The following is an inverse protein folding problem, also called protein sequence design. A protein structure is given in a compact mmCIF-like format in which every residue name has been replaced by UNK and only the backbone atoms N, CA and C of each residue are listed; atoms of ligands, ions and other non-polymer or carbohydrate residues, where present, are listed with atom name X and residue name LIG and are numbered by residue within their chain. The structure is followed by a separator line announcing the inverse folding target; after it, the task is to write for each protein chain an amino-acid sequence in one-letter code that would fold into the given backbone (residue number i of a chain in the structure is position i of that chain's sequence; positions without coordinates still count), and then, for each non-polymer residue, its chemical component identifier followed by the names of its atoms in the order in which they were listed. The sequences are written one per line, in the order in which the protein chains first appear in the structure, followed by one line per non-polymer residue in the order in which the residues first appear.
data_IF_161520864789
#
_entry.id   IF_161520864789
#
_cell.length_a   1.000
_cell.length_b   1.000
_cell.length_c   1.000
_cell.angle_alpha   90.00
_cell.angle_beta   90.00
_cell.angle_gamma   90.00
#
_symmetry.space_group_name_H-M   'P 1'
#
loop_
_entity.id
_entity.type
_entity.pdbx_description
1 polymer ?
#
# COMPACT_ATOMS: atom_id res chain seq x y z
N UNK A 1 4.99 -11.66 6.63
CA UNK A 1 4.33 -10.80 6.60
C UNK A 1 4.82 -9.91 7.88
N UNK A 2 4.78 -8.28 7.06
CA UNK A 2 5.42 -7.31 7.83
C UNK A 2 4.30 -7.16 9.05
N UNK A 3 3.19 -6.70 8.49
CA UNK A 3 2.32 -6.60 9.91
C UNK A 3 2.27 -7.72 10.74
N UNK A 4 2.67 -6.74 11.84
CA UNK A 4 2.79 -7.75 13.35
C UNK A 4 1.38 -7.79 13.96
N UNK A 5 0.07 -8.33 13.50
CA UNK A 5 -1.16 -8.69 13.88
C UNK A 5 -1.81 -8.97 15.29
N UNK A 6 -0.14 -10.16 15.94
CA UNK A 6 -0.75 -10.62 17.17
C UNK A 6 -0.62 -9.66 18.30
N UNK A 7 0.35 -8.32 18.03
CA UNK A 7 -0.02 -7.30 18.87
C UNK A 7 -1.31 -5.97 19.33
N UNK A 8 -2.19 -6.47 18.19
CA UNK A 8 -3.97 -6.02 18.46
C UNK A 8 -4.35 -6.28 19.57
N UNK A 9 -4.95 -5.34 20.13
CA UNK A 9 -6.51 -6.03 21.30
C UNK A 9 -7.68 -6.48 20.70
N UNK A 10 -7.81 -6.33 18.87
CA UNK A 10 -8.99 -6.85 18.46
C UNK A 10 -8.36 -7.85 17.49
N UNK A 11 -9.37 -8.70 17.13
CA UNK A 11 -9.46 -9.58 15.81
C UNK A 11 -8.99 -8.52 14.33
N UNK A 12 -7.59 -9.17 14.15
CA UNK A 12 -7.55 -8.50 12.66
C UNK A 12 -7.66 -9.62 11.38
N UNK A 13 -7.90 -9.22 10.20
CA UNK A 13 -8.44 -10.00 8.89
C UNK A 13 -7.40 -9.42 7.94
N UNK A 14 -5.93 -10.16 7.55
CA UNK A 14 -5.40 -9.88 6.46
C UNK A 14 -6.53 -9.53 5.52
N UNK A 15 -6.63 -8.52 4.72
CA UNK A 15 -7.20 -8.55 3.54
C UNK A 15 -6.97 -8.17 2.45
N UNK A 16 -5.40 -8.01 2.48
CA UNK A 16 -4.98 -7.43 0.91
C UNK A 16 -3.11 -7.99 1.49
N UNK A 17 -2.56 -8.55 0.09
CA UNK A 17 -1.40 -9.35 0.26
C UNK A 17 -0.86 -8.78 -1.73
N UNK A 18 -0.19 -7.87 -1.77
CA UNK A 18 0.58 -7.42 -2.92
C UNK A 18 1.33 -8.44 -3.90
N UNK A 19 1.55 -9.59 -3.13
CA UNK A 19 2.51 -10.86 -3.50
C UNK A 19 1.11 -11.87 -3.87
N UNK A 20 -0.25 -11.89 -3.58
CA UNK A 20 -1.22 -12.20 -4.63
C UNK A 20 -1.72 -11.54 -5.44
N UNK A 21 -1.75 -10.19 -5.53
CA UNK A 21 -2.07 -9.32 -6.59
C UNK A 21 -1.02 -9.54 -7.65
N UNK A 22 0.16 -9.41 -7.77
CA UNK A 22 1.43 -9.73 -8.57
C UNK A 22 1.04 -10.98 -8.93
N UNK A 23 0.54 -12.13 -8.66
CA UNK A 23 0.51 -13.47 -8.87
C UNK A 23 -0.19 -13.26 -10.11
N UNK A 24 -1.56 -12.46 -9.76
CA UNK A 24 -2.47 -12.57 -10.54
C UNK A 24 -2.36 -11.67 -11.81
N UNK A 25 -1.33 -10.80 -11.85
CA UNK A 25 -1.16 -9.94 -12.87
C UNK A 25 0.39 -10.04 -12.97
N UNK A 26 0.64 -11.35 -13.58
CA UNK A 26 2.40 -10.74 -14.32
C UNK A 26 2.82 -9.84 -15.26
N UNK A 27 1.42 -9.63 -16.48
CA UNK A 27 1.91 -8.43 -17.17
C UNK A 27 1.85 -7.06 -16.68
N UNK A 28 1.26 -6.49 -15.77
CA UNK A 28 1.36 -5.44 -15.08
C UNK A 28 2.90 -5.32 -14.49
N UNK A 29 3.31 -6.43 -13.56
CA UNK A 29 4.83 -6.66 -13.09
C UNK A 29 5.90 -6.16 -14.61
N UNK A 30 5.79 -7.35 -15.71
CA UNK A 30 6.30 -7.32 -16.59
C UNK A 30 6.94 -5.47 -17.58
N UNK A 31 4.80 -4.91 -17.29
CA UNK A 31 4.66 -3.73 -18.23
C UNK A 31 5.97 -2.42 -16.95
N UNK A 32 5.71 -2.59 -15.92
CA UNK A 32 6.21 -1.90 -14.86
C UNK A 32 8.17 -2.00 -14.66
N UNK A 33 8.02 -3.14 -14.90
CA UNK A 33 9.73 -3.47 -14.99
C UNK A 33 10.20 -3.05 -16.47
N UNK A 34 9.91 -2.75 -17.61
CA UNK A 34 10.06 -2.62 -18.54
C UNK A 34 10.24 -1.24 -18.66
N UNK A 35 9.31 0.09 -17.81
CA UNK A 35 9.14 0.91 -17.31
C UNK A 35 10.43 1.62 -16.75
N UNK A 36 10.88 0.62 -15.61
CA UNK A 36 11.62 1.02 -14.99
C UNK A 36 13.17 0.83 -15.74
N UNK A 37 13.22 0.14 -16.98
CA UNK A 37 14.73 0.21 -17.33
C UNK A 37 14.25 1.03 -18.67
N UNK A 38 13.53 1.70 -19.05
CA UNK A 38 13.25 3.01 -20.13
C UNK A 38 13.81 3.95 -20.52
N UNK A 39 15.09 4.39 -20.54
CA UNK A 39 15.46 5.64 -20.33
C UNK A 39 14.92 6.69 -20.99
N UNK A 40 14.55 6.05 -22.40
CA UNK A 40 13.37 7.18 -22.88
C UNK A 40 12.79 7.35 -22.38
N UNK A 41 11.66 7.46 -21.02
CA UNK A 41 10.96 7.49 -20.53
C UNK A 41 11.40 7.98 -19.34
N UNK A 42 12.19 9.12 -18.84
CA UNK A 42 12.86 9.11 -17.51
C UNK A 42 11.67 10.09 -16.37
N UNK A 43 10.30 10.61 -16.84
CA UNK A 43 9.53 10.86 -16.05
C UNK A 43 8.64 9.67 -15.50
N UNK A 44 8.51 8.27 -15.84
CA UNK A 44 7.90 7.48 -15.93
C UNK A 44 8.64 5.91 -15.69
N UNK A 45 7.66 5.35 -14.16
CA UNK A 45 8.51 4.00 -13.90
C UNK A 45 9.12 4.71 -12.52
N UNK A 46 9.74 3.14 -11.77
CA UNK A 46 10.73 3.45 -10.94
C UNK A 46 12.25 3.24 -11.36
N UNK A 47 12.72 3.75 -9.94
CA UNK A 47 14.05 4.20 -10.57
C UNK A 47 15.07 2.88 -10.25
N UNK A 48 14.97 1.81 -9.72
CA UNK A 48 15.37 0.36 -9.21
C UNK A 48 16.59 -0.09 -8.88
N UNK A 49 17.00 1.47 -7.58
CA UNK A 49 17.31 0.80 -6.47
C UNK A 49 17.30 0.28 -5.72
N UNK A 50 16.64 -0.68 -5.58
CA UNK A 50 15.81 -1.54 -4.73
C UNK A 50 15.77 -3.21 -5.40
N UNK A 51 16.23 -2.86 -6.73
CA UNK A 51 15.69 -3.93 -7.86
C UNK A 51 14.54 -3.80 -8.61
N UNK A 52 13.92 -4.85 -9.80
CA UNK A 52 12.73 -4.08 -10.29
C UNK A 52 11.79 -5.20 -9.70
N UNK A 53 10.64 -4.14 -9.90
CA UNK A 53 9.19 -4.31 -9.55
C UNK A 53 8.68 -5.66 -9.02
N UNK A 54 8.29 -6.24 -7.44
CA UNK A 54 8.17 -7.72 -7.95
C UNK A 54 8.74 -8.71 -8.32
N UNK A 55 10.30 -8.41 -8.42
CA UNK A 55 11.30 -9.80 -8.68
C UNK A 55 12.14 -9.91 -6.91
N UNK A 56 12.92 -11.06 -7.45
CA UNK A 56 13.00 -11.82 -6.05
C UNK A 56 14.01 -10.45 -5.45
N UNK A 57 14.37 -9.86 -6.23
CA UNK A 57 16.16 -8.45 -5.74
C UNK A 57 15.06 -7.95 -5.08
N UNK A 58 13.85 -7.19 -5.35
CA UNK A 58 12.94 -6.59 -4.98
C UNK A 58 12.64 -6.93 -3.60
N UNK A 59 12.05 -8.39 -3.35
CA UNK A 59 10.87 -8.48 -2.57
C UNK A 59 12.41 -8.56 -1.42
N UNK A 60 13.50 -9.37 -1.83
CA UNK A 60 14.86 -8.97 -0.77
C UNK A 60 15.17 -7.92 -0.31
N UNK A 61 15.13 -6.71 -0.91
CA UNK A 61 15.71 -5.73 -0.27
C UNK A 61 14.18 -5.20 0.64
N UNK A 62 13.19 -5.29 0.77
CA UNK A 62 12.26 -5.19 2.01
C UNK A 62 12.28 -6.21 3.12
N UNK A 63 12.61 -7.47 2.69
CA UNK A 63 12.54 -8.61 3.84
C UNK A 63 14.09 -8.09 4.39
N UNK A 64 15.82 -8.08 3.83
CA UNK A 64 16.74 -7.66 4.48
C UNK A 64 16.64 -5.98 5.41
N UNK A 65 15.49 -5.15 4.93
CA UNK A 65 15.61 -3.74 5.66
C UNK A 65 16.32 -3.07 4.49
N UNK A 66 16.58 -3.14 3.68
CA UNK A 66 17.66 -2.31 2.54
C UNK A 66 16.03 -1.26 2.21
N UNK A 67 14.97 -1.77 1.65
CA UNK A 67 14.01 -1.09 1.34
C UNK A 67 13.50 0.06 2.48
N UNK A 68 13.07 1.27 2.89
CA UNK A 68 12.40 1.96 3.56
C UNK A 68 10.65 1.06 3.78
N UNK A 69 9.96 1.11 4.97
CA UNK A 69 9.08 0.61 4.57
C UNK A 69 8.30 1.71 5.43
N UNK A 70 6.75 2.30 5.20
CA UNK A 70 6.10 3.02 5.81
C UNK A 70 4.56 2.12 6.96
N UNK A 71 5.13 2.36 8.69
CA UNK A 71 3.97 1.32 8.85
C UNK A 71 2.58 2.69 9.33
N UNK A 72 1.64 2.32 8.80
CA UNK A 72 0.31 2.78 9.48
C UNK A 72 -0.59 1.80 10.12
N UNK A 73 -1.11 2.26 11.38
CA UNK A 73 -2.05 1.66 12.12
C UNK A 73 -3.05 2.96 12.99
N UNK A 74 -3.90 3.21 12.93
CA UNK A 74 -5.15 3.37 13.41
C UNK A 74 -6.50 3.41 13.61
N UNK A 75 -7.29 4.08 14.13
CA UNK A 75 -8.85 4.15 14.16
C UNK A 75 -9.49 4.51 12.93
N UNK A 76 -10.22 3.82 11.99
CA UNK A 76 -11.08 4.75 11.04
C UNK A 76 -12.06 5.48 11.31
N UNK A 77 -11.71 6.56 11.38
CA UNK A 77 -13.01 8.09 11.26
C UNK A 77 -13.96 7.93 10.55
N UNK A 78 -13.90 7.91 9.07
CA UNK A 78 -14.67 8.03 8.22
C UNK A 78 -14.14 6.94 6.65
N UNK A 79 -15.39 6.41 6.15
CA UNK A 79 -14.83 6.09 5.08
C UNK A 79 -15.97 6.28 3.75
N UNK A 80 -14.79 6.61 2.97
CA UNK A 80 -15.61 7.19 1.47
C UNK A 80 -15.22 6.73 0.35
N UNK A 81 -15.78 7.56 -1.04
CA UNK A 81 -14.89 6.71 -2.29
C UNK A 81 -14.62 8.42 -2.67
N UNK A 82 -13.68 8.26 -3.10
CA UNK A 82 -12.79 9.52 -4.18
C UNK A 82 -12.46 8.76 -5.22
N UNK A 83 -12.15 9.75 -6.38
CA UNK A 83 -11.24 9.38 -7.29
C UNK A 83 -12.74 9.97 -8.80
N UNK A 84 -12.32 9.47 -10.17
CA UNK A 84 -12.96 10.25 -11.31
C UNK A 84 -14.12 9.28 -11.39
N UNK A 85 -13.38 8.15 -11.19
CA UNK A 85 -14.62 6.47 -11.61
C UNK A 85 -15.53 6.27 -10.68
N UNK A 86 -16.88 6.22 -10.96
CA UNK A 86 -17.60 5.89 -9.87
C UNK A 86 -17.82 4.31 -9.52
N UNK A 87 -18.04 4.92 -7.61
CA UNK A 87 -17.46 3.02 -7.07
C UNK A 87 -18.80 3.17 -6.21
N UNK A 88 -19.35 1.90 -6.20
CA UNK A 88 -20.31 1.37 -5.31
C UNK A 88 -19.97 1.08 -4.15
N UNK A 89 -18.44 1.15 -3.67
CA UNK A 89 -17.44 0.85 -2.61
C UNK A 89 -16.63 2.18 -2.66
N UNK A 90 -16.91 1.93 -0.89
CA UNK A 90 -15.44 3.24 0.25
C UNK A 90 -14.45 2.42 -0.86
N UNK A 91 -13.43 3.13 -1.02
CA UNK A 91 -12.29 2.98 -1.82
C UNK A 91 -10.95 3.82 -0.83
N UNK A 92 -11.23 4.68 -0.01
CA UNK A 92 -10.43 5.86 1.18
C UNK A 92 -11.04 5.66 2.26
N UNK A 93 -10.07 5.38 3.30
CA UNK A 93 -10.82 5.65 4.76
C UNK A 93 -9.51 7.15 5.14
N UNK A 94 -10.20 7.78 6.53
CA UNK A 94 -9.73 8.48 6.86
C UNK A 94 -8.87 7.99 8.66
N UNK A 95 -7.89 7.65 8.71
CA UNK A 95 -7.20 7.00 10.01
C UNK A 95 -6.40 7.90 10.92
N UNK A 96 -7.29 7.67 12.34
CA UNK A 96 -6.59 8.19 13.23
C UNK A 96 -5.24 7.49 13.86
N UNK A 97 -4.01 8.22 13.56
CA UNK A 97 -2.88 7.92 14.42
C UNK A 97 -2.73 7.99 15.66
N UNK A 98 -2.13 7.29 16.31
CA UNK A 98 -1.51 7.21 17.98
C UNK A 98 -0.85 8.79 18.50
N UNK A 99 -0.42 9.44 17.59
CA UNK A 99 -0.03 10.69 17.38
C UNK A 99 -1.35 11.92 17.70
N UNK A 100 -2.54 11.26 17.54
CA UNK A 100 -3.72 12.32 17.12
C UNK A 100 -3.80 12.73 15.64
N UNK A 101 -2.96 12.91 14.54
CA UNK A 101 -2.80 12.99 13.04
C UNK A 101 -4.42 12.02 12.46
N UNK A 102 -4.92 12.89 11.69
CA UNK A 102 -5.69 12.36 10.53
C UNK A 102 -4.44 12.19 8.92
N UNK A 103 -4.82 10.73 8.83
CA UNK A 103 -4.23 10.09 7.43
C UNK A 103 -5.07 10.01 6.00
N UNK A 104 -5.28 10.31 5.42
CA UNK A 104 -6.12 9.57 4.20
C UNK A 104 -5.64 8.24 3.82
N UNK A 105 -6.13 7.43 3.54
CA UNK A 105 -5.31 6.23 2.70
C UNK A 105 -6.33 5.40 1.93
N UNK A 106 -5.84 4.88 0.98
CA UNK A 106 -6.56 3.98 0.03
C UNK A 106 -6.63 2.77 0.97
N UNK A 107 -8.11 2.22 0.35
CA UNK A 107 -8.41 0.78 0.32
C UNK A 107 -7.72 -0.17 -0.29
N UNK A 108 -7.14 -1.12 0.12
CA UNK A 108 -6.75 -2.36 -0.85
C UNK A 108 -7.26 -3.74 -0.19
N UNK A 109 -7.73 -4.84 -0.99
CA UNK A 109 -8.42 -5.96 -1.10
C UNK A 109 -7.76 -6.87 -1.86
N UNK A 110 -7.44 -8.10 -1.60
CA UNK A 110 -7.27 -9.41 -2.68
C UNK A 110 -8.82 -10.02 -3.38
N UNK A 111 -9.92 -9.69 -1.85
CA UNK A 111 -11.15 -10.07 -2.38
C UNK A 111 -12.28 -8.59 -1.37
N UNK A 112 -13.31 -8.61 -2.78
CA UNK A 112 -13.85 -7.50 -3.17
C UNK A 112 -14.95 -6.97 -1.71
N UNK A 113 -15.60 -8.53 -1.17
CA UNK A 113 -15.99 -8.71 -0.19
C UNK A 113 -15.26 -7.71 1.16
N UNK A 114 -14.36 -7.78 1.09
CA UNK A 114 -13.41 -7.52 2.46
C UNK A 114 -13.13 -6.03 2.34
N UNK A 115 -13.79 -5.21 1.81
CA UNK A 115 -14.11 -3.63 1.60
C UNK A 115 -15.09 -3.27 2.64
N UNK A 116 -15.95 -4.55 2.79
CA UNK A 116 -17.35 -4.17 3.95
C UNK A 116 -16.38 -4.07 5.61
N UNK A 117 -15.75 -4.36 5.95
CA UNK A 117 -15.04 -4.16 7.09
C UNK A 117 -14.28 -2.98 7.61
N UNK A 118 -14.16 -2.21 6.40
CA UNK A 118 -13.78 -0.83 6.33
C UNK A 118 -14.75 0.20 6.91
N UNK A 119 -15.21 0.10 8.43
CA UNK A 119 -16.07 0.82 9.11
C UNK A 119 -15.55 2.12 10.14
N UNK A 120 -16.00 3.01 10.51
CA UNK A 120 -15.75 3.82 11.30
C UNK A 120 -16.09 2.94 12.57
N UNK A 121 -14.78 3.38 13.68
CA UNK A 121 -14.11 2.47 14.72
C UNK A 121 -13.71 1.47 15.00
N UNK A 122 -13.62 0.63 13.39
CA UNK A 122 -12.67 -0.28 13.31
C UNK A 122 -11.18 0.18 13.11
N UNK A 123 -10.48 -0.87 13.61
CA UNK A 123 -8.79 -0.73 13.76
C UNK A 123 -8.73 -0.87 12.14
N UNK A 124 -7.36 -0.24 11.58
CA UNK A 124 -6.70 -0.43 10.08
C UNK A 124 -4.82 -0.24 9.99
N UNK A 125 -4.83 -1.61 9.35
CA UNK A 125 -3.41 -1.38 9.58
C UNK A 125 -2.64 -1.36 8.29
N UNK A 126 -1.70 -0.71 7.90
CA UNK A 126 -1.12 -1.14 6.18
C UNK A 126 0.47 -0.34 6.46
N UNK A 127 0.96 -1.59 5.47
CA UNK A 127 2.65 -1.32 5.14
C UNK A 127 2.85 -0.72 3.98
N UNK A 128 3.84 0.22 3.97
CA UNK A 128 3.99 0.79 2.43
C UNK A 128 5.51 0.16 2.07
N UNK A 129 5.86 0.03 0.58
CA UNK A 129 7.10 -0.18 0.24
C UNK A 129 7.40 1.35 0.21
N UNK A 130 8.75 2.02 0.08
CA UNK A 130 8.88 3.24 -0.57
C UNK A 130 9.98 3.21 -1.39
N UNK A 131 9.54 2.83 -2.46
CA UNK A 131 10.45 2.79 -3.72
C UNK A 131 10.78 4.26 -4.40
N UNK A 132 11.64 4.57 -4.70
CA UNK A 132 12.16 5.21 -5.34
C UNK A 132 11.39 5.93 -6.64
N UNK A 133 11.23 7.35 -7.33
CA UNK A 133 10.79 7.51 -8.13
C UNK A 133 12.38 7.33 -9.07
N UNK A 134 12.44 7.54 -10.59
CA UNK A 134 13.67 8.26 -11.40
C UNK A 134 13.56 9.78 -10.95
N UNK A 135 14.76 10.31 -11.17
CA UNK A 135 15.22 11.62 -10.74
C UNK A 135 14.61 12.62 -11.38
N UNK A 136 13.74 12.32 -12.32
CA UNK A 136 13.30 13.55 -13.28
C UNK A 136 12.17 13.54 -12.92
N UNK A 137 11.47 12.28 -12.72
CA UNK A 137 10.09 12.07 -11.82
C UNK A 137 9.82 12.93 -10.85
N UNK A 138 11.16 12.66 -9.59
CA UNK A 138 11.08 12.97 -8.19
C UNK A 138 11.02 14.23 -8.43
N UNK A 139 12.02 15.48 -9.48
CA UNK A 139 12.28 16.50 -8.98
C UNK A 139 10.94 17.52 -9.51
N UNK A 140 10.03 16.51 -11.04
CA UNK A 140 8.66 16.91 -11.32
C UNK A 140 7.33 17.09 -10.16
N UNK A 141 7.43 15.71 -9.41
CA UNK A 141 6.36 15.19 -8.62
C UNK A 141 6.84 15.88 -7.44
N UNK A 142 8.29 16.18 -6.97
CA UNK A 142 8.37 17.14 -5.68
C UNK A 142 8.29 15.74 -5.06
N UNK A 143 8.00 14.53 -4.88
CA UNK A 143 8.03 13.48 -3.93
C UNK A 143 9.15 12.67 -4.86
N UNK A 144 9.88 12.02 -3.45
CA UNK A 144 10.83 10.89 -3.88
C UNK A 144 10.71 9.45 -3.96
N UNK A 145 9.40 9.30 -3.60
CA UNK A 145 9.38 7.91 -3.12
C UNK A 145 7.66 7.78 -3.64
N UNK A 146 7.88 6.55 -4.43
CA UNK A 146 5.95 6.26 -4.86
C UNK A 146 5.74 4.84 -3.40
N UNK A 147 4.92 5.23 -2.76
CA UNK A 147 4.09 4.46 -1.86
C UNK A 147 3.12 2.85 -2.48
N UNK A 148 3.92 2.21 -2.39
CA UNK A 148 3.64 0.71 -2.79
C UNK A 148 3.10 -0.10 -1.25
N UNK A 149 1.71 -0.33 -1.58
CA UNK A 149 0.76 -1.26 -0.63
C UNK A 149 1.77 -2.52 -0.64
N UNK A 150 1.81 -3.05 0.41
CA UNK A 150 3.09 -4.21 0.68
C UNK A 150 1.46 -5.77 1.61
N UNK A 151 1.04 -4.89 2.25
CA UNK A 151 -0.17 -5.76 3.46
C UNK A 151 -0.84 -4.52 3.99
N UNK A 152 -2.09 -5.68 3.99
CA UNK A 152 -3.57 -4.67 4.94
C UNK A 152 -4.28 -5.32 5.41
N UNK A 153 -4.52 -5.33 6.81
CA UNK A 153 -5.30 -5.51 7.55
C UNK A 153 -6.28 -4.87 8.15
N UNK A 154 -7.77 -5.34 8.58
CA UNK A 154 -8.57 -4.34 9.13
C UNK A 154 -8.93 -5.24 10.05
N UNK A 155 -9.82 -4.48 11.53
CA UNK A 155 -10.20 -5.49 12.23
C UNK A 155 -11.76 -6.13 12.05
N UNK A 156 -11.86 -7.28 12.66
CA UNK A 156 -13.51 -7.98 12.90
C UNK A 156 -14.65 -7.16 13.07
N UNK A 157 -14.00 -6.59 14.62
CA UNK A 157 -14.60 -5.49 15.52
C UNK A 157 -14.49 -4.66 15.55
N UNK A 158 -15.58 -3.25 16.19
CA UNK A 158 -14.89 -2.40 16.05
C UNK A 158 -14.28 -1.55 17.49
N UNK A 159 -13.16 -0.94 17.80
CA UNK A 159 -12.72 -0.60 19.22
C UNK A 159 -13.88 -0.38 20.33
N UNK A 160 -14.02 -1.04 21.46
CA UNK A 160 -14.69 -0.66 22.34
C UNK A 160 -14.44 0.80 23.38
#
# INVERSE_FOLDING_TARGET
MLLKLENTKVPMKLVYLLSEELKADPEYVSLTQALTLDRSRPYVGLNGTYGLFGSQEWWDSINRGKMPLLFLSGIIKRAYVTGQDPSDFNNTIDLLLDDGTIQSIGIYTNQEEDSDFFKEGHITSIVYALDELKPEAMLNFGQKYNQIALEMAVSLEPVK
#
